data_IF_981919505130
#
_entry.id   IF_981919505130
#
_cell.length_a   1.000
_cell.length_b   1.000
_cell.length_c   1.000
_cell.angle_alpha   90.00
_cell.angle_beta   90.00
_cell.angle_gamma   90.00
#
_symmetry.space_group_name_H-M   'P 1'
#
loop_
_entity.id
_entity.type
_entity.pdbx_description
1 polymer ?
#
# COMPACT_ATOMS: atom_id res chain seq x y z
N UNK A 1 -17.26 -22.18 -4.84
CA UNK A 1 -16.17 -23.23 -4.88
C UNK A 1 -15.32 -22.40 -5.68
N UNK A 2 -15.32 -21.87 -6.93
CA UNK A 2 -14.42 -21.13 -7.97
C UNK A 2 -13.34 -19.96 -7.28
N UNK A 3 -13.93 -19.46 -6.22
CA UNK A 3 -13.51 -18.15 -5.76
C UNK A 3 -11.69 -18.58 -4.68
N UNK A 4 -12.17 -19.34 -4.10
CA UNK A 4 -10.88 -20.27 -3.62
C UNK A 4 -10.15 -20.90 -4.53
N UNK A 5 -10.26 -21.69 -5.56
CA UNK A 5 -9.58 -22.10 -6.48
C UNK A 5 -8.65 -21.10 -7.42
N UNK A 6 -9.84 -19.54 -7.72
CA UNK A 6 -8.65 -18.23 -8.64
C UNK A 6 -8.14 -17.99 -7.58
N UNK A 7 -8.29 -17.53 -6.26
CA UNK A 7 -7.62 -17.19 -5.61
C UNK A 7 -5.75 -18.04 -5.10
N UNK A 8 -6.35 -19.19 -5.02
CA UNK A 8 -5.41 -20.13 -4.90
C UNK A 8 -4.32 -19.82 -5.99
N UNK A 9 -4.63 -19.90 -7.21
CA UNK A 9 -3.89 -19.97 -8.80
C UNK A 9 -3.25 -18.55 -8.73
N UNK A 10 -4.20 -17.50 -8.65
CA UNK A 10 -3.82 -16.34 -8.39
C UNK A 10 -2.64 -15.83 -7.29
N UNK A 11 -2.65 -16.97 -6.40
CA UNK A 11 -1.30 -16.68 -5.53
C UNK A 11 0.41 -17.36 -5.75
N UNK A 12 -0.34 -18.65 -6.38
CA UNK A 12 0.99 -19.41 -7.00
C UNK A 12 1.30 -18.43 -8.36
N UNK A 13 0.83 -17.75 -9.10
CA UNK A 13 1.31 -16.72 -10.34
C UNK A 13 2.24 -15.90 -9.31
N UNK A 14 1.36 -14.88 -8.41
CA UNK A 14 2.40 -14.08 -7.43
C UNK A 14 3.51 -14.53 -6.83
N UNK A 15 3.62 -16.04 -6.27
CA UNK A 15 4.64 -16.41 -5.88
C UNK A 15 6.04 -16.65 -6.54
N UNK A 16 5.50 -17.35 -7.62
CA UNK A 16 5.82 -17.62 -8.54
C UNK A 16 7.04 -16.37 -9.09
N UNK A 17 6.70 -15.45 -9.76
CA UNK A 17 6.89 -14.42 -9.83
C UNK A 17 7.87 -13.89 -8.79
N UNK A 18 7.36 -13.73 -7.75
CA UNK A 18 8.49 -13.32 -6.65
C UNK A 18 9.75 -14.33 -6.35
N UNK A 19 9.40 -15.51 -6.63
CA UNK A 19 10.93 -16.31 -6.34
C UNK A 19 11.48 -15.81 -7.56
N UNK A 20 11.20 -15.98 -8.92
CA UNK A 20 11.60 -15.32 -10.20
C UNK A 20 12.75 -14.37 -9.97
N UNK A 21 12.05 -13.33 -9.37
CA UNK A 21 12.60 -11.56 -8.95
C UNK A 21 13.52 -11.51 -7.96
N UNK A 22 13.60 -12.72 -6.79
CA UNK A 22 14.26 -12.86 -5.79
C UNK A 22 15.43 -13.27 -6.13
N UNK A 23 15.49 -14.14 -7.15
CA UNK A 23 17.14 -14.91 -8.32
C UNK A 23 17.34 -14.16 -8.84
N UNK A 24 16.86 -12.72 -9.32
CA UNK A 24 17.69 -11.48 -10.63
C UNK A 24 18.80 -11.02 -9.80
N UNK A 25 19.79 -11.20 -10.58
CA UNK A 25 21.05 -10.74 -10.22
C UNK A 25 20.72 -8.84 -10.30
N UNK A 26 21.10 -8.65 -9.32
CA UNK A 26 20.55 -6.81 -9.70
C UNK A 26 21.32 -5.53 -10.66
N UNK A 27 22.48 -6.29 -11.15
CA UNK A 27 23.43 -5.73 -11.85
C UNK A 27 22.87 -6.28 -13.59
N UNK A 28 21.25 -6.88 -13.56
CA UNK A 28 20.60 -7.03 -14.56
C UNK A 28 19.56 -6.06 -14.60
N UNK A 29 19.39 -5.44 -13.69
CA UNK A 29 17.66 -4.92 -13.20
C UNK A 29 17.50 -3.94 -14.30
N UNK A 30 16.84 -3.84 -14.95
CA UNK A 30 15.99 -3.25 -15.86
C UNK A 30 15.26 -1.90 -15.26
N UNK A 31 15.02 -0.78 -15.92
CA UNK A 31 14.86 0.12 -15.36
C UNK A 31 13.11 -0.12 -15.22
N UNK A 32 12.63 -0.40 -14.11
CA UNK A 32 11.13 0.19 -14.32
C UNK A 32 10.42 0.95 -14.04
N UNK A 33 9.67 1.87 -14.91
CA UNK A 33 8.99 2.85 -15.79
C UNK A 33 7.40 3.15 -15.07
N UNK A 34 7.22 3.63 -14.03
CA UNK A 34 5.19 3.87 -14.12
C UNK A 34 4.98 4.72 -15.11
N UNK A 35 3.48 4.03 -15.76
CA UNK A 35 3.13 4.89 -16.90
C UNK A 35 3.10 5.89 -17.65
N UNK A 36 3.10 6.74 -16.54
CA UNK A 36 3.16 7.95 -16.22
C UNK A 36 4.66 8.90 -16.08
N UNK A 37 5.47 8.35 -16.50
CA UNK A 37 6.71 8.57 -16.62
C UNK A 37 7.79 8.90 -17.66
N UNK A 38 6.49 8.25 -18.84
CA UNK A 38 7.41 7.82 -20.32
C UNK A 38 7.55 9.36 -21.22
N UNK A 39 7.83 10.29 -20.87
CA UNK A 39 8.50 11.64 -21.20
C UNK A 39 9.44 11.95 -20.38
N UNK A 40 10.23 11.27 -19.37
CA UNK A 40 11.36 11.87 -18.79
C UNK A 40 12.44 11.11 -19.18
N UNK A 41 12.40 10.21 -20.17
CA UNK A 41 13.69 8.87 -20.34
C UNK A 41 14.49 9.29 -21.40
N UNK A 42 14.26 9.98 -22.17
CA UNK A 42 15.02 10.55 -23.47
C UNK A 42 16.38 10.77 -23.26
N UNK A 43 17.62 10.28 -23.26
CA UNK A 43 19.00 10.92 -23.20
C UNK A 43 19.74 10.54 -21.54
N UNK A 44 18.70 8.99 -20.51
CA UNK A 44 19.46 8.88 -19.29
C UNK A 44 20.68 7.65 -20.02
N UNK A 45 21.83 8.32 -19.14
CA UNK A 45 23.02 7.36 -19.54
C UNK A 45 22.73 6.05 -18.31
N UNK A 46 22.02 5.02 -18.88
CA UNK A 46 21.97 3.48 -18.19
C UNK A 46 22.66 3.07 -17.44
N UNK A 47 24.43 3.22 -17.78
CA UNK A 47 25.43 2.89 -17.27
C UNK A 47 25.81 3.92 -16.05
N UNK A 48 25.45 5.18 -15.78
CA UNK A 48 25.84 6.06 -14.56
C UNK A 48 25.56 5.04 -13.11
N UNK A 49 26.07 5.50 -12.47
CA UNK A 49 26.43 4.98 -10.95
C UNK A 49 24.67 5.21 -10.12
N UNK A 50 24.61 6.81 -10.54
CA UNK A 50 23.30 7.16 -10.09
C UNK A 50 22.12 6.59 -10.90
N UNK A 51 21.82 5.60 -12.30
CA UNK A 51 21.00 5.16 -12.60
C UNK A 51 21.08 3.42 -12.54
N UNK A 52 21.94 3.12 -12.10
CA UNK A 52 22.64 1.96 -11.18
C UNK A 52 21.68 1.42 -10.03
N UNK A 53 21.74 2.76 -9.21
CA UNK A 53 21.45 2.65 -7.80
C UNK A 53 19.99 2.92 -7.76
N UNK A 54 18.95 3.87 -8.95
CA UNK A 54 18.15 3.81 -9.50
C UNK A 54 17.60 2.31 -9.76
N UNK A 55 17.87 1.38 -10.77
CA UNK A 55 16.73 0.35 -11.20
C UNK A 55 17.16 -0.54 -10.15
N UNK A 56 18.41 -0.93 -9.11
CA UNK A 56 17.98 -1.22 -7.81
C UNK A 56 17.33 -1.07 -6.93
N UNK A 57 17.00 0.19 -6.72
CA UNK A 57 15.77 0.49 -5.64
C UNK A 57 14.78 0.75 -5.63
N UNK A 58 14.74 0.55 -7.42
CA UNK A 58 13.12 -0.13 -7.89
C UNK A 58 12.78 -1.01 -8.14
N UNK A 59 13.58 -1.94 -8.68
CA UNK A 59 13.47 -3.60 -8.13
C UNK A 59 13.17 -4.15 -6.80
N UNK A 60 13.77 -3.28 -5.80
CA UNK A 60 13.84 -3.72 -5.00
C UNK A 60 12.49 -3.60 -4.44
N UNK A 61 12.12 -2.55 -4.77
CA UNK A 61 10.35 -2.34 -4.18
C UNK A 61 9.66 -2.83 -5.09
N UNK A 62 9.76 -3.39 -6.03
CA UNK A 62 8.96 -4.41 -6.68
C UNK A 62 8.69 -5.85 -6.12
N UNK A 63 10.46 -6.27 -5.79
CA UNK A 63 10.10 -6.91 -4.47
C UNK A 63 9.49 -7.27 -3.37
N UNK A 64 9.68 -5.90 -2.93
CA UNK A 64 8.43 -5.80 -1.67
C UNK A 64 7.51 -5.92 -2.05
N UNK A 65 6.41 -5.48 -3.20
CA UNK A 65 5.25 -5.28 -3.37
C UNK A 65 4.71 -6.81 -3.41
N UNK A 66 6.07 -7.56 -4.29
CA UNK A 66 5.32 -8.79 -4.48
C UNK A 66 5.60 -9.40 -3.09
N UNK A 67 6.00 -9.61 -2.38
CA UNK A 67 6.31 -10.24 -1.22
C UNK A 67 4.95 -9.66 0.24
N UNK A 68 4.37 -8.52 -0.34
CA UNK A 68 3.66 -8.27 0.47
C UNK A 68 2.15 -8.30 -0.27
N UNK A 69 1.91 -9.00 -1.30
CA UNK A 69 1.02 -9.41 -1.98
C UNK A 69 0.73 -10.84 -1.64
N UNK A 70 1.97 -11.77 -1.77
CA UNK A 70 2.04 -12.77 -1.26
C UNK A 70 1.80 -13.41 0.10
N UNK A 71 1.60 -11.98 1.27
CA UNK A 71 1.72 -12.40 2.39
C UNK A 71 2.99 -12.29 3.46
N UNK A 72 4.02 -12.02 3.08
CA UNK A 72 6.01 -12.50 3.68
C UNK A 72 5.81 -10.78 4.15
N UNK A 73 5.30 -10.21 5.04
CA UNK A 73 5.17 -9.41 5.48
C UNK A 73 6.47 -8.70 6.36
N UNK A 74 7.37 -9.58 6.72
CA UNK A 74 8.63 -8.99 7.47
C UNK A 74 9.65 -8.84 6.58
N UNK A 75 9.86 -9.87 5.61
CA UNK A 75 10.67 -9.63 4.16
C UNK A 75 10.32 -8.39 3.44
N UNK A 76 8.64 -8.12 3.22
CA UNK A 76 8.62 -7.06 2.60
C UNK A 76 8.73 -5.53 2.92
N UNK A 77 8.75 -5.72 4.46
CA UNK A 77 9.40 -4.71 5.58
C UNK A 77 10.81 -4.24 5.22
N UNK A 78 11.72 -5.34 5.16
CA UNK A 78 13.13 -4.90 4.69
C UNK A 78 13.49 -4.63 3.66
N UNK A 79 12.71 -4.92 2.69
CA UNK A 79 12.92 -4.97 1.18
C UNK A 79 12.24 -3.55 1.55
N UNK A 80 11.03 -2.86 1.32
CA UNK A 80 10.73 -1.87 1.50
C UNK A 80 11.55 -0.26 2.55
N UNK A 81 12.38 -0.64 3.20
CA UNK A 81 13.48 0.19 4.08
C UNK A 81 14.55 -0.19 2.90
N UNK A 82 15.15 -1.08 3.03
CA UNK A 82 16.38 -1.60 1.48
C UNK A 82 16.14 -0.31 0.51
N UNK A 83 15.33 -0.55 0.12
CA UNK A 83 14.41 0.56 -1.45
C UNK A 83 14.50 1.66 -1.20
N UNK A 84 13.98 2.45 -0.03
CA UNK A 84 13.47 3.49 0.80
C UNK A 84 15.12 4.35 1.01
N UNK A 85 16.24 3.86 1.67
CA UNK A 85 17.43 3.96 1.80
C UNK A 85 18.78 4.17 0.07
N UNK A 86 17.99 2.77 -0.75
CA UNK A 86 18.30 3.19 -2.41
C UNK A 86 18.11 4.48 -2.71
N UNK A 87 16.72 4.68 -2.46
CA UNK A 87 15.82 5.30 -3.90
C UNK A 87 16.39 7.25 -2.83
N UNK A 88 16.61 7.03 -2.00
CA UNK A 88 16.57 8.53 -1.49
C UNK A 88 18.04 8.99 -1.81
N UNK A 89 19.11 8.22 -1.62
CA UNK A 89 20.51 8.30 -2.43
C UNK A 89 20.49 8.59 -3.79
N UNK A 90 19.46 8.18 -4.30
CA UNK A 90 19.56 8.58 -5.99
C UNK A 90 18.14 9.91 -6.44
N UNK A 91 18.16 10.35 -5.51
CA UNK A 91 16.87 11.59 -5.49
C UNK A 91 15.52 10.94 -6.33
N UNK A 92 15.53 9.69 -6.26
CA UNK A 92 14.22 8.94 -7.33
C UNK A 92 12.95 9.15 -6.34
N UNK A 93 12.21 10.59 -6.33
CA UNK A 93 11.20 10.90 -5.24
C UNK A 93 9.79 9.90 -5.78
N UNK A 94 9.43 10.00 -7.06
CA UNK A 94 8.38 9.08 -7.32
C UNK A 94 8.45 7.82 -6.29
N UNK A 95 9.31 7.06 -6.76
CA UNK A 95 9.58 5.49 -6.14
C UNK A 95 9.69 5.61 -4.90
N UNK A 96 10.36 6.51 -4.38
CA UNK A 96 10.26 6.60 -2.91
C UNK A 96 9.47 7.03 -2.01
N UNK A 97 8.12 7.71 -2.66
CA UNK A 97 7.11 7.61 -2.07
C UNK A 97 5.92 6.47 -2.08
N UNK A 98 6.17 5.64 -3.58
CA UNK A 98 5.63 4.15 -3.38
C UNK A 98 6.43 3.29 -2.36
N UNK A 99 7.66 3.70 -2.09
CA UNK A 99 8.06 2.93 -1.15
C UNK A 99 7.42 3.10 0.83
N UNK A 100 7.89 4.11 0.89
CA UNK A 100 6.77 4.77 1.72
C UNK A 100 5.61 4.53 2.09
N UNK A 101 4.69 4.26 1.43
CA UNK A 101 3.54 3.69 1.17
C UNK A 101 3.21 2.86 1.52
N UNK A 102 3.86 1.90 0.91
CA UNK A 102 4.15 0.18 0.73
C UNK A 102 4.78 -0.28 2.36
N UNK A 103 5.71 0.45 3.02
CA UNK A 103 6.11 -0.01 4.17
C UNK A 103 4.42 0.83 5.46
N UNK A 104 4.19 1.56 5.32
CA UNK A 104 3.14 2.01 5.88
C UNK A 104 2.14 0.80 5.30
N UNK A 105 1.58 0.70 4.61
CA UNK A 105 0.57 0.05 4.38
C UNK A 105 1.28 -1.76 4.72
N UNK A 106 1.75 -2.07 4.84
CA UNK A 106 3.07 -3.32 5.36
C UNK A 106 2.70 -3.45 7.16
N UNK A 107 2.71 -2.26 7.35
CA UNK A 107 3.10 -2.20 9.32
C UNK A 107 1.55 -2.35 9.26
N UNK A 108 0.80 -1.61 9.01
CA UNK A 108 -0.71 -1.32 9.29
C UNK A 108 -1.30 -3.02 9.45
N UNK A 109 -0.66 -3.90 8.15
CA UNK A 109 -1.07 -4.81 8.08
C UNK A 109 -0.89 -5.93 9.43
N UNK A 110 0.61 -5.99 9.59
CA UNK A 110 1.04 -6.52 11.14
C UNK A 110 0.17 -5.99 11.79
N UNK A 111 0.15 -4.63 12.73
CA UNK A 111 -0.96 -4.19 13.83
C UNK A 111 -2.50 -4.20 13.62
N UNK A 112 -2.39 -4.53 12.68
CA UNK A 112 -4.22 -4.82 12.74
C UNK A 112 -4.72 -5.62 11.97
N UNK A 113 -4.50 -7.29 12.98
CA UNK A 113 -5.21 -8.47 12.04
C UNK A 113 -6.54 -8.54 11.72
N UNK A 114 -6.72 -9.44 10.75
CA UNK A 114 -7.76 -9.26 9.74
C UNK A 114 -9.54 -9.05 10.57
N UNK A 115 -9.46 -9.11 11.69
CA UNK A 115 -10.58 -9.31 12.88
C UNK A 115 -11.22 -7.80 13.01
N UNK A 116 -10.22 -6.54 12.41
CA UNK A 116 -11.09 -5.51 12.06
C UNK A 116 -11.39 -4.86 10.32
N UNK A 117 -10.74 -5.43 9.92
CA UNK A 117 -10.88 -5.58 8.43
C UNK A 117 -12.15 -5.84 7.69
N UNK A 118 -13.00 -6.61 9.03
CA UNK A 118 -14.49 -6.76 8.01
C UNK A 118 -14.85 -6.10 8.80
N UNK A 119 -14.89 -5.21 9.82
CA UNK A 119 -15.45 -4.32 10.10
C UNK A 119 -16.14 -3.36 9.47
N UNK A 120 -15.42 -2.98 8.16
CA UNK A 120 -16.00 -2.37 6.91
C UNK A 120 -17.26 -3.13 6.41
N UNK A 121 -18.32 -3.34 7.16
CA UNK A 121 -19.76 -3.76 6.00
C UNK A 121 -19.44 -2.61 5.29
N UNK A 122 -19.20 -3.36 3.89
CA UNK A 122 -20.19 -2.81 2.92
C UNK A 122 -21.46 -2.50 3.34
N UNK A 123 -21.40 -0.95 3.49
CA UNK A 123 -22.98 -0.37 3.31
C UNK A 123 -22.99 -0.20 2.47
N UNK A 124 -23.93 -1.66 2.04
CA UNK A 124 -24.88 -1.96 0.98
C UNK A 124 -25.91 -0.49 1.67
N UNK A 125 -25.83 0.48 0.41
CA UNK A 125 -26.73 0.87 0.86
C UNK A 125 -28.11 0.87 0.87
N UNK A 126 -28.79 1.02 2.28
CA UNK A 126 -30.10 0.05 2.48
C UNK A 126 -31.53 1.41 2.31
N UNK A 127 -31.41 1.27 0.77
CA UNK A 127 -32.24 1.61 0.06
C UNK A 127 -32.92 1.00 -0.77
N UNK A 128 -32.47 -0.01 -0.81
CA UNK A 128 -33.20 -1.66 -1.02
C UNK A 128 -33.25 -2.45 -0.21
N UNK A 129 -34.06 -2.88 0.37
CA UNK A 129 -34.86 -3.68 1.54
C UNK A 129 -36.27 -3.97 0.71
N UNK A 130 -36.32 -5.29 -0.12
CA UNK A 130 -37.54 -5.69 -0.36
C UNK A 130 -37.41 -6.54 0.82
N UNK A 131 -39.00 -6.26 1.56
CA UNK A 131 -39.53 -6.84 2.68
C UNK A 131 -39.65 -8.45 2.18
N UNK A 132 -39.53 -8.86 3.48
CA UNK A 132 -39.70 -11.10 3.92
C UNK A 132 -38.78 -11.72 3.50
N UNK A 133 -38.38 -12.45 4.92
CA UNK A 133 -38.41 -13.47 5.08
C UNK A 133 -37.98 -13.94 6.26
N UNK A 134 -38.43 -14.91 7.17
CA UNK A 134 -38.09 -14.72 8.60
C UNK A 134 -37.16 -15.88 8.91
N UNK A 135 -36.10 -16.04 9.05
CA UNK A 135 -35.48 -17.00 9.52
C UNK A 135 -34.52 -16.11 10.76
N UNK A 136 -34.93 -16.64 12.04
CA UNK A 136 -33.90 -16.37 12.92
C UNK A 136 -33.00 -17.78 12.83
N UNK A 137 -31.44 -17.30 12.90
CA UNK A 137 -30.21 -17.66 13.20
C UNK A 137 -30.15 -17.23 14.66
N UNK A 138 -29.90 -17.69 15.67
CA UNK A 138 -29.32 -17.74 17.23
C UNK A 138 -27.41 -17.68 16.81
N UNK A 139 -26.54 -16.81 16.97
CA UNK A 139 -25.19 -16.83 17.56
C UNK A 139 -25.12 -17.64 18.14
N UNK A 140 -24.56 -19.08 17.95
CA UNK A 140 -23.47 -19.82 18.75
C UNK A 140 -21.87 -19.28 19.56
N UNK A 141 -22.33 -19.16 20.59
CA UNK A 141 -20.98 -18.52 21.33
C UNK A 141 -20.10 -19.16 22.01
N UNK A 142 -19.06 -18.88 21.02
CA UNK A 142 -17.27 -19.66 21.12
C UNK A 142 -16.49 -19.00 22.24
N UNK A 143 -16.47 -19.49 22.90
CA UNK A 143 -16.05 -19.17 24.55
C UNK A 143 -14.31 -19.28 23.63
N UNK A 144 -13.30 -18.08 23.41
CA UNK A 144 -12.21 -18.14 23.32
C UNK A 144 -11.71 -17.27 24.89
N UNK A 145 -10.87 -17.94 25.71
CA UNK A 145 -10.59 -17.36 27.13
C UNK A 145 -9.63 -15.93 26.62
N UNK A 146 -9.80 -14.80 27.09
CA UNK A 146 -8.85 -13.63 27.41
C UNK A 146 -7.56 -13.87 28.39
N UNK A 147 -6.70 -14.57 27.59
CA UNK A 147 -5.24 -14.63 28.16
C UNK A 147 -5.01 -13.72 28.08
N UNK A 148 -4.43 -12.65 29.02
CA UNK A 148 -4.28 -11.35 29.45
C UNK A 148 -2.48 -11.39 28.95
N UNK A 149 -1.87 -11.42 27.41
CA UNK A 149 -0.63 -11.43 27.49
C UNK A 149 0.24 -10.26 28.20
N UNK A 150 1.37 -10.53 29.45
CA UNK A 150 1.75 -9.20 29.46
C UNK A 150 2.54 -8.64 28.80
N UNK A 151 2.47 -7.04 28.39
CA UNK A 151 2.66 -6.17 27.32
C UNK A 151 4.14 -6.11 26.73
N UNK A 152 4.90 -7.01 27.97
CA UNK A 152 6.41 -6.93 28.16
C UNK A 152 7.17 -8.09 27.42
N UNK A 153 6.29 -9.12 26.81
CA UNK A 153 6.41 -10.46 26.27
C UNK A 153 6.56 -10.10 24.30
N UNK A 154 5.58 -9.01 24.25
CA UNK A 154 5.05 -8.48 22.73
C UNK A 154 6.17 -8.03 22.12
N UNK A 155 6.97 -7.18 23.20
CA UNK A 155 8.42 -6.02 22.80
C UNK A 155 9.80 -6.80 22.44
N UNK A 156 9.73 -8.24 22.31
CA UNK A 156 10.60 -8.87 21.89
C UNK A 156 10.44 -9.24 20.56
N UNK A 157 9.61 -9.66 20.21
CA UNK A 157 9.23 -10.06 18.96
C UNK A 157 8.44 -9.47 17.51
N UNK A 158 8.44 -8.19 17.85
CA UNK A 158 8.37 -7.36 16.62
C UNK A 158 9.53 -7.31 15.78
N UNK A 159 8.48 -7.60 14.49
CA UNK A 159 9.16 -7.24 13.54
C UNK A 159 10.28 -6.17 13.28
N UNK A 160 11.58 -6.05 13.01
CA UNK A 160 11.85 -5.11 12.47
C UNK A 160 11.44 -3.81 11.79
N UNK A 161 11.51 -2.94 11.63
CA UNK A 161 11.56 -1.76 10.55
C UNK A 161 9.39 -1.47 10.46
N UNK A 162 8.92 -2.48 11.48
CA UNK A 162 7.53 -2.02 11.72
C UNK A 162 7.26 -0.54 12.33
N UNK A 163 6.64 0.28 12.12
CA UNK A 163 6.24 1.44 12.38
C UNK A 163 5.34 1.56 13.01
N UNK A 164 5.08 2.27 13.98
CA UNK A 164 4.05 2.86 15.14
C UNK A 164 3.01 3.90 13.91
N UNK A 165 1.74 3.79 14.61
CA UNK A 165 0.46 4.57 14.08
C UNK A 165 1.20 6.00 13.29
N UNK A 166 1.18 6.69 14.66
CA UNK A 166 2.04 7.52 14.39
C UNK A 166 3.58 8.16 13.51
N UNK A 167 4.32 6.91 13.07
CA UNK A 167 5.17 6.96 11.95
C UNK A 167 4.49 6.75 11.01
N UNK A 168 3.50 5.94 10.87
CA UNK A 168 3.08 5.89 9.48
C UNK A 168 2.29 6.95 8.45
N UNK A 169 1.80 8.12 10.03
CA UNK A 169 1.19 9.31 9.48
C UNK A 169 2.21 10.47 8.59
N UNK A 170 3.24 9.93 9.51
CA UNK A 170 4.53 11.19 8.97
C UNK A 170 4.99 10.32 7.79
N UNK A 171 5.18 9.49 7.30
CA UNK A 171 5.55 8.26 6.13
C UNK A 171 5.04 8.40 4.98
N UNK A 172 3.52 8.93 5.27
CA UNK A 172 2.50 9.09 4.28
C UNK A 172 2.50 10.34 3.93
N UNK A 173 2.69 11.54 4.93
CA UNK A 173 3.11 12.98 4.73
C UNK A 173 4.38 13.28 3.88
N UNK A 174 4.92 12.55 4.17
CA UNK A 174 6.57 12.15 2.93
C UNK A 174 6.03 11.25 1.68
N UNK A 175 5.74 10.79 1.71
CA UNK A 175 5.16 9.92 0.91
C UNK A 175 4.18 11.00 -0.30
N UNK A 176 3.54 12.26 0.10
CA UNK A 176 2.52 12.45 -0.10
C UNK A 176 3.57 14.18 -0.78
N UNK A 177 3.94 14.70 -0.25
CA UNK A 177 5.16 15.70 -0.25
C UNK A 177 5.99 15.20 -1.38
N UNK A 178 6.54 13.83 -1.85
CA UNK A 178 6.96 13.49 -2.90
C UNK A 178 6.39 13.72 -4.16
N UNK A 179 5.74 13.15 -4.09
CA UNK A 179 3.94 12.71 -5.56
C UNK A 179 3.87 14.50 -5.80
N UNK A 180 3.58 15.15 -5.24
CA UNK A 180 3.04 17.03 -5.55
C UNK A 180 4.47 17.26 -6.18
N UNK A 181 5.69 16.85 -6.34
CA UNK A 181 6.81 17.33 -7.57
C UNK A 181 6.66 17.03 -8.94
N UNK A 182 5.45 16.07 -8.96
CA UNK A 182 5.13 15.56 -10.32
C UNK A 182 3.81 15.90 -10.65
N UNK A 183 3.95 16.84 -11.81
CA UNK A 183 2.89 17.34 -12.16
C UNK A 183 1.99 15.79 -12.72
N UNK A 184 2.26 14.86 -13.06
CA UNK A 184 1.69 13.76 -13.85
C UNK A 184 1.28 12.51 -12.57
N UNK A 185 1.38 13.01 -11.26
CA UNK A 185 1.04 11.80 -10.54
C UNK A 185 0.12 12.43 -9.61
N UNK A 186 -0.78 13.64 -9.81
CA UNK A 186 -1.95 14.06 -9.39
C UNK A 186 -3.00 12.62 -8.47
N UNK A 187 -3.34 11.23 -9.72
CA UNK A 187 -3.63 10.38 -9.04
C UNK A 187 -3.45 9.95 -8.08
N UNK A 188 -1.65 9.27 -7.32
CA UNK A 188 -1.31 8.76 -7.04
C UNK A 188 -1.46 9.35 -5.47
N UNK A 189 -1.14 10.92 -5.91
CA UNK A 189 -1.59 11.50 -4.74
C UNK A 189 -2.91 11.66 -4.02
N UNK A 190 -3.46 11.61 -4.95
CA UNK A 190 -5.17 11.93 -4.45
C UNK A 190 -5.12 10.58 -3.52
N UNK A 191 -4.97 9.43 -4.18
CA UNK A 191 -5.03 8.03 -3.57
C UNK A 191 -4.32 7.82 -2.64
N UNK A 192 -3.30 7.95 -1.99
CA UNK A 192 -2.53 8.35 -1.01
C UNK A 192 -2.81 8.70 -0.25
N UNK A 193 -3.39 10.45 0.06
CA UNK A 193 -4.28 11.53 0.63
C UNK A 193 -5.62 10.63 1.03
N UNK A 194 -6.06 9.90 0.27
CA UNK A 194 -7.80 9.25 0.61
C UNK A 194 -7.34 7.70 1.60
N UNK A 195 -6.47 6.90 1.25
CA UNK A 195 -5.42 5.86 1.95
C UNK A 195 -5.63 6.48 3.54
N UNK A 196 -4.56 7.58 3.34
CA UNK A 196 -4.07 8.00 5.04
C UNK A 196 -4.91 8.56 5.76
N UNK A 197 -6.28 9.24 4.95
CA UNK A 197 -7.23 9.99 5.83
C UNK A 197 -7.81 8.95 5.94
N UNK A 198 -7.95 7.85 5.24
CA UNK A 198 -8.64 6.33 5.99
C UNK A 198 -8.62 5.74 7.35
N UNK A 199 -7.38 5.72 7.51
CA UNK A 199 -5.97 5.26 8.30
C UNK A 199 -6.52 6.36 9.29
N UNK A 200 -6.49 7.13 9.29
CA UNK A 200 -6.60 8.50 10.71
C UNK A 200 -8.23 8.41 10.75
N UNK A 201 -9.18 8.34 10.12
CA UNK A 201 -10.79 8.15 10.35
C UNK A 201 -11.02 6.58 11.64
N UNK A 202 -10.17 5.87 11.36
CA UNK A 202 -10.48 4.09 11.94
C UNK A 202 -9.44 3.97 13.33
N UNK A 203 -8.10 5.40 13.53
CA UNK A 203 -8.19 5.81 14.81
C UNK A 203 -8.99 6.94 15.08
N UNK A 204 -9.55 7.82 15.02
CA UNK A 204 -10.42 8.92 15.52
C UNK A 204 -9.31 9.95 15.42
N UNK A 205 -8.32 10.01 14.84
CA UNK A 205 -7.49 11.00 14.44
C UNK A 205 -7.84 12.15 13.44
N UNK A 206 -8.76 12.81 13.93
CA UNK A 206 -9.47 13.95 12.86
C UNK A 206 -8.65 15.16 12.42
N UNK A 207 -7.48 15.54 13.16
CA UNK A 207 -6.39 16.34 13.01
C UNK A 207 -5.92 15.79 11.83
N UNK A 208 -5.49 14.87 11.41
CA UNK A 208 -4.94 14.29 10.46
C UNK A 208 -5.61 14.06 9.32
N UNK A 209 -6.77 13.42 9.65
CA UNK A 209 -8.49 13.35 8.43
C UNK A 209 -7.56 14.69 7.40
N UNK A 210 -8.20 16.17 8.20
CA UNK A 210 -8.30 17.35 7.42
C UNK A 210 -6.75 17.47 7.16
N UNK A 211 -5.62 16.80 7.83
CA UNK A 211 -4.40 17.39 6.70
C UNK A 211 -4.39 16.85 5.64
N UNK A 212 -5.00 15.18 5.89
CA UNK A 212 -4.50 14.77 4.18
C UNK A 212 -5.42 15.18 3.26
N UNK A 213 -6.58 15.47 3.29
CA UNK A 213 -8.11 15.66 2.58
C UNK A 213 -7.84 17.47 1.99
N UNK A 214 -6.62 17.82 2.97
CA UNK A 214 -6.34 19.08 2.18
C UNK A 214 -5.59 19.19 0.98
N UNK A 215 -4.88 17.53 0.76
CA UNK A 215 -4.33 17.86 -0.35
C UNK A 215 -4.88 17.11 -1.79
N UNK A 216 -6.20 16.73 -1.21
CA UNK A 216 -7.52 16.30 -2.56
C UNK A 216 -7.54 17.29 -3.34
N UNK A 217 -8.18 18.65 -2.24
CA UNK A 217 -9.22 19.85 -3.16
C UNK A 217 -8.18 20.34 -4.26
N UNK A 218 -6.91 20.77 -3.90
CA UNK A 218 -6.19 21.30 -5.35
C UNK A 218 -5.35 20.70 -6.20
N UNK A 219 -6.28 19.11 -6.35
CA UNK A 219 -5.42 18.13 -7.48
C UNK A 219 -6.87 19.10 -8.94
N UNK A 220 -5.83 19.69 -9.58
CA UNK A 220 -6.75 20.02 -10.78
C UNK A 220 -6.21 18.64 -11.54
N UNK A 221 -7.22 17.75 -11.64
CA UNK A 221 -6.47 16.30 -12.41
C UNK A 221 -7.27 17.58 -14.10
N UNK A 222 -6.50 17.21 -14.66
CA UNK A 222 -6.77 17.12 -16.15
C UNK A 222 -7.40 15.68 -16.55
N UNK A 223 -7.93 15.41 -16.07
CA UNK A 223 -8.62 13.97 -16.94
C UNK A 223 -9.86 14.41 -17.23
N UNK A 224 -10.04 14.02 -18.37
CA UNK A 224 -11.45 13.54 -18.80
C UNK A 224 -12.57 13.42 -18.25
N UNK A 225 -14.01 13.69 -18.41
CA UNK A 225 -15.05 13.61 -17.50
C UNK A 225 -15.25 12.42 -17.65
N UNK A 226 -15.12 11.28 -19.10
CA UNK A 226 -15.11 10.17 -19.13
C UNK A 226 -13.67 9.30 -18.39
N UNK A 227 -12.56 9.69 -18.31
CA UNK A 227 -11.59 9.00 -16.76
C UNK A 227 -11.87 9.15 -15.43
N UNK A 228 -13.03 10.22 -15.26
CA UNK A 228 -13.15 10.65 -13.87
C UNK A 228 -14.62 9.85 -14.04
N UNK A 229 -14.96 9.27 -14.59
CA UNK A 229 -16.48 8.43 -14.71
C UNK A 229 -15.75 7.07 -14.49
N UNK A 230 -14.98 6.39 -15.37
CA UNK A 230 -13.81 5.30 -15.10
C UNK A 230 -13.13 4.83 -13.60
N UNK A 231 -12.47 6.06 -13.19
CA UNK A 231 -12.20 5.80 -11.99
C UNK A 231 -12.74 5.75 -11.12
N UNK A 232 -14.04 6.58 -10.60
CA UNK A 232 -15.42 6.45 -9.96
C UNK A 232 -15.82 5.00 -9.87
N UNK A 233 -16.05 4.66 -10.66
CA UNK A 233 -16.55 3.11 -11.16
C UNK A 233 -15.32 1.93 -10.42
N UNK A 234 -14.04 2.00 -10.57
CA UNK A 234 -13.36 1.39 -9.98
C UNK A 234 -13.04 1.43 -8.06
N UNK A 235 -13.42 2.57 -7.66
CA UNK A 235 -13.60 2.35 -6.35
C UNK A 235 -15.36 1.59 -5.77
N UNK A 236 -15.58 1.31 -6.24
CA UNK A 236 -17.12 1.08 -6.15
C UNK A 236 -17.33 -0.47 -6.26
#
# INVERSE_FOLDING_TARGET
MHLNEFLSSLFWVLDAKRLEKSKEKLDKATLLIAPFEKRNIIGLDMESRANKKRCMGRVTKHLADLNLQTGFLNDALNFYQTAIDTLRSCNDWLWLGGCLEGLCATSLMILQPQNQLTKSNFQRNASLQERHSKFKFRPLSTNTGFVSLDDNVVRSTMPQNLLSIDDIYKNYGEALKHYSKYLNAGVVLTEGSLKAARIAVDHHHFIHVHYFLQNVLPVNLTLTDEEKIQRLMKLA
#
